data_IF_414383278175
#
_entry.id   IF_414383278175
#
_cell.length_a   1.000
_cell.length_b   1.000
_cell.length_c   1.000
_cell.angle_alpha   90.00
_cell.angle_beta   90.00
_cell.angle_gamma   90.00
#
_symmetry.space_group_name_H-M   'P 1'
#
loop_
_entity.id
_entity.type
_entity.pdbx_description
1 polymer ?
#
# COMPACT_ATOMS: atom_id res chain seq x y z
N UNK A 1 5.97 20.28 18.27
CA UNK A 1 4.92 21.32 17.93
C UNK A 1 3.95 20.37 17.40
N UNK A 2 4.35 19.12 15.93
CA UNK A 2 3.34 17.86 15.36
C UNK A 2 2.74 17.60 16.97
N UNK A 3 2.99 16.65 17.82
CA UNK A 3 2.97 16.18 18.95
C UNK A 3 1.96 16.81 19.81
N UNK A 4 2.15 18.33 20.35
CA UNK A 4 1.85 19.21 21.10
C UNK A 4 0.08 19.79 19.99
N UNK A 5 0.02 19.70 18.94
CA UNK A 5 -1.16 19.95 18.22
C UNK A 5 -1.60 18.85 18.46
N UNK A 6 -1.42 17.48 18.17
CA UNK A 6 -1.74 15.90 18.85
C UNK A 6 -2.51 16.09 19.73
N UNK A 7 -2.18 16.59 20.86
CA UNK A 7 -2.78 16.45 22.45
C UNK A 7 -3.72 17.76 22.67
N UNK A 8 -4.59 17.86 21.61
CA UNK A 8 -5.39 19.28 21.10
C UNK A 8 -6.74 18.82 20.93
N UNK A 9 -6.64 17.41 20.36
CA UNK A 9 -7.98 16.66 20.17
C UNK A 9 -8.30 17.15 18.51
N UNK A 10 -7.24 16.62 17.46
CA UNK A 10 -7.39 16.51 16.40
C UNK A 10 -8.79 16.10 15.76
N UNK A 11 -9.38 15.17 16.44
CA UNK A 11 -10.59 14.93 15.41
C UNK A 11 -12.29 15.85 15.91
N UNK A 12 -11.77 16.79 17.23
CA UNK A 12 -12.53 18.27 17.38
C UNK A 12 -12.32 19.29 16.45
N UNK A 13 -11.00 19.49 15.94
CA UNK A 13 -11.26 20.70 15.02
C UNK A 13 -10.42 20.29 13.53
N UNK A 14 -11.29 20.79 12.60
CA UNK A 14 -11.30 20.84 11.21
C UNK A 14 -9.57 21.84 11.40
N UNK A 15 -9.46 22.73 11.71
CA UNK A 15 -8.84 23.61 11.39
C UNK A 15 -7.41 22.91 11.99
N UNK A 16 -6.79 22.28 13.31
CA UNK A 16 -6.05 22.03 13.57
C UNK A 16 -5.43 20.61 12.35
N UNK A 17 -6.14 19.25 12.28
CA UNK A 17 -5.80 18.47 11.42
C UNK A 17 -5.75 19.41 9.85
N UNK A 18 -6.13 20.32 9.39
CA UNK A 18 -5.55 21.18 7.99
C UNK A 18 -4.07 21.35 8.39
N UNK A 19 -4.11 22.28 9.68
CA UNK A 19 -2.34 22.41 10.01
C UNK A 19 -1.55 20.87 10.05
N UNK A 20 -2.13 20.47 10.38
CA UNK A 20 -1.47 19.12 10.40
C UNK A 20 -0.89 18.28 9.33
N UNK A 21 -2.33 18.13 8.62
CA UNK A 21 -1.52 17.68 7.11
C UNK A 21 -1.30 18.80 6.68
N UNK A 22 -1.15 20.31 6.54
CA UNK A 22 -0.09 21.15 5.73
C UNK A 22 1.60 20.44 6.10
N UNK A 23 1.77 20.32 7.41
CA UNK A 23 2.98 20.11 8.38
C UNK A 23 3.85 18.60 7.49
N UNK A 24 2.67 17.98 7.83
CA UNK A 24 3.47 16.87 6.60
C UNK A 24 3.43 16.68 5.38
N UNK A 25 2.82 17.26 4.22
CA UNK A 25 2.54 17.30 3.13
C UNK A 25 4.18 18.65 2.90
N UNK A 26 4.10 19.60 3.64
CA UNK A 26 5.15 20.56 3.04
C UNK A 26 6.71 19.49 3.60
N UNK A 27 6.56 19.44 4.60
CA UNK A 27 8.59 18.82 5.75
C UNK A 27 8.29 17.36 5.25
N UNK A 28 7.27 16.42 4.63
CA UNK A 28 7.87 14.65 4.62
C UNK A 28 9.17 14.41 4.19
N UNK A 29 8.93 14.72 3.19
CA UNK A 29 10.20 14.87 1.99
C UNK A 29 11.56 15.65 2.00
N UNK A 30 11.69 16.64 2.96
CA UNK A 30 12.76 17.39 3.53
C UNK A 30 13.86 16.71 4.21
N UNK A 31 13.22 16.03 5.07
CA UNK A 31 14.07 14.90 5.74
C UNK A 31 14.74 13.71 5.45
N UNK A 32 16.17 13.22 5.31
CA UNK A 32 16.39 12.33 5.02
C UNK A 32 16.17 11.06 5.92
N UNK A 33 15.65 10.05 5.43
CA UNK A 33 15.61 8.72 6.34
C UNK A 33 16.83 8.16 6.22
N UNK A 34 17.65 8.09 7.18
CA UNK A 34 18.91 7.21 7.06
C UNK A 34 19.15 5.76 6.57
N UNK A 35 19.59 5.81 5.28
CA UNK A 35 19.43 4.25 4.88
C UNK A 35 20.85 2.95 5.43
N UNK A 36 22.22 3.97 5.71
CA UNK A 36 22.81 2.93 6.33
C UNK A 36 23.56 3.44 7.43
N UNK A 37 24.23 2.74 8.07
CA UNK A 37 25.38 2.65 9.31
C UNK A 37 26.35 3.21 9.39
N UNK A 38 26.65 4.56 9.21
CA UNK A 38 27.12 6.26 9.56
C UNK A 38 26.70 7.08 10.10
N UNK A 39 27.55 7.55 11.06
CA UNK A 39 27.52 7.78 12.55
C UNK A 39 27.03 9.44 12.38
N UNK A 40 25.87 9.60 13.02
CA UNK A 40 25.66 11.13 13.62
C UNK A 40 23.98 11.26 14.00
N UNK A 41 23.79 10.79 15.75
CA UNK A 41 21.94 10.62 16.26
C UNK A 41 21.27 11.98 15.36
N UNK A 42 20.53 11.89 14.51
CA UNK A 42 19.41 12.60 14.16
C UNK A 42 18.14 11.23 13.57
N UNK A 43 17.57 11.16 14.97
CA UNK A 43 16.16 10.06 14.41
C UNK A 43 15.48 11.32 13.56
N UNK A 44 14.60 11.08 12.62
CA UNK A 44 13.61 11.35 11.72
C UNK A 44 12.60 12.13 12.94
N UNK A 45 12.05 13.86 12.62
CA UNK A 45 11.37 14.21 13.38
C UNK A 45 9.77 13.50 13.79
N UNK A 46 9.48 13.27 12.57
CA UNK A 46 7.87 12.68 12.44
C UNK A 46 8.22 10.98 13.03
N UNK A 47 9.63 10.08 13.03
CA UNK A 47 9.73 9.14 13.57
C UNK A 47 9.49 9.24 15.24
N UNK A 48 10.27 10.33 15.78
CA UNK A 48 9.57 10.73 17.37
C UNK A 48 8.32 10.75 17.29
N UNK A 49 7.63 11.90 16.75
CA UNK A 49 6.84 11.80 16.62
C UNK A 49 5.65 10.99 17.02
N UNK A 50 5.15 10.19 16.23
CA UNK A 50 4.86 9.08 15.69
C UNK A 50 4.71 7.87 16.42
N UNK A 51 5.85 7.93 17.21
CA UNK A 51 6.72 6.45 18.28
C UNK A 51 6.36 7.43 19.59
N UNK A 52 6.39 8.38 19.71
CA UNK A 52 6.51 9.02 21.30
C UNK A 52 5.46 8.35 22.39
N UNK A 53 6.10 7.39 23.25
CA UNK A 53 5.60 7.01 24.49
C UNK A 53 4.47 7.87 25.78
N UNK A 54 5.76 9.12 25.48
CA UNK A 54 5.06 10.15 26.78
C UNK A 54 3.65 10.73 26.19
N UNK A 55 3.20 11.13 25.43
CA UNK A 55 1.60 11.18 24.47
C UNK A 55 1.35 10.80 24.72
N UNK A 56 -0.51 10.61 25.49
CA UNK A 56 -1.60 10.32 25.34
C UNK A 56 -1.80 9.44 23.76
N UNK A 57 -2.33 7.81 24.19
CA UNK A 57 -2.02 6.99 22.90
C UNK A 57 -3.11 7.51 22.27
N UNK A 58 -4.29 8.03 22.02
CA UNK A 58 -5.62 8.55 21.57
C UNK A 58 -4.87 9.79 20.57
N UNK A 59 -4.41 10.72 21.03
CA UNK A 59 -3.75 11.89 20.34
C UNK A 59 -2.60 11.15 19.38
N UNK A 60 -1.68 9.87 19.82
CA UNK A 60 -1.10 9.63 18.46
C UNK A 60 -1.50 9.05 17.64
N UNK A 61 -2.15 7.93 18.10
CA UNK A 61 -3.47 7.39 16.97
C UNK A 61 -3.98 8.17 15.84
N UNK A 62 -5.34 9.33 15.82
CA UNK A 62 -5.10 10.20 15.58
C UNK A 62 -4.00 10.95 14.72
N UNK A 63 -2.91 11.05 15.16
CA UNK A 63 -1.74 11.98 14.21
C UNK A 63 -1.51 10.62 13.34
N UNK A 64 -1.34 9.60 13.77
CA UNK A 64 -0.97 8.30 13.00
C UNK A 64 -1.91 8.25 11.66
N UNK A 65 -2.84 8.34 11.61
CA UNK A 65 -4.26 8.17 11.11
C UNK A 65 -4.29 9.30 10.20
N UNK A 66 -3.90 10.89 10.62
CA UNK A 66 -3.86 11.99 9.39
C UNK A 66 -2.62 11.71 8.65
N UNK A 67 -1.00 11.23 9.25
CA UNK A 67 -0.20 11.03 8.51
C UNK A 67 -0.58 10.05 7.53
N UNK A 68 -0.87 8.62 7.55
CA UNK A 68 -1.78 8.03 6.59
C UNK A 68 -2.38 8.39 5.57
N UNK A 69 -3.45 9.30 6.33
CA UNK A 69 -4.22 9.99 5.01
C UNK A 69 -3.00 11.02 4.25
N UNK A 70 -2.09 11.43 4.52
CA UNK A 70 -1.61 12.69 3.61
C UNK A 70 -0.49 11.61 2.82
N UNK A 71 -0.13 10.45 3.25
CA UNK A 71 0.69 9.65 2.37
C UNK A 71 -0.02 9.28 1.36
N UNK A 72 -1.38 8.46 1.76
CA UNK A 72 -2.17 8.34 0.14
C UNK A 72 -2.61 9.09 -0.58
N UNK A 73 -3.10 10.52 0.18
CA UNK A 73 -4.10 11.39 -0.53
C UNK A 73 -2.73 11.89 -1.40
N UNK A 74 -1.69 12.83 -0.79
CA UNK A 74 -0.36 13.62 -0.97
C UNK A 74 0.64 13.04 -2.28
N UNK A 75 0.89 11.47 -1.84
CA UNK A 75 2.43 10.91 -2.64
C UNK A 75 1.37 9.55 -3.19
N UNK A 76 0.63 8.85 -2.41
CA UNK A 76 0.45 7.75 -3.06
C UNK A 76 -0.48 7.57 -4.44
N UNK A 77 -1.32 8.70 -4.31
CA UNK A 77 -2.46 8.86 -5.18
C UNK A 77 -2.33 9.57 -6.34
N UNK A 78 -1.72 10.80 -5.79
CA UNK A 78 -0.95 12.27 -6.21
C UNK A 78 0.03 12.12 -7.68
N UNK A 79 -0.61 11.80 -8.74
CA UNK A 79 0.64 12.28 -10.14
C UNK A 79 1.33 13.18 -9.96
N UNK A 80 2.43 13.22 -10.64
CA UNK A 80 3.17 14.43 -10.66
C UNK A 80 4.08 14.45 -9.86
N UNK A 81 4.28 13.81 -8.53
CA UNK A 81 5.32 13.86 -7.02
C UNK A 81 6.30 13.24 -8.07
N UNK A 82 7.54 14.29 -7.50
CA UNK A 82 8.95 13.76 -7.75
C UNK A 82 9.04 12.79 -7.16
N UNK A 83 10.02 11.88 -7.90
CA UNK A 83 10.31 10.21 -7.89
C UNK A 83 10.95 10.21 -6.32
N UNK A 84 11.98 11.52 -6.21
CA UNK A 84 13.07 11.60 -4.82
C UNK A 84 12.13 11.44 -3.91
N UNK A 85 10.84 12.53 -3.75
CA UNK A 85 10.33 12.92 -3.04
C UNK A 85 9.44 11.54 -2.63
N UNK A 86 8.89 11.27 -3.43
CA UNK A 86 8.09 9.35 -3.21
C UNK A 86 9.23 8.63 -2.50
N UNK A 87 10.50 8.38 -3.16
CA UNK A 87 11.45 7.50 -2.46
C UNK A 87 11.77 7.87 -1.11
N UNK A 88 11.53 9.09 -0.64
CA UNK A 88 11.98 9.91 0.74
C UNK A 88 10.48 9.14 1.57
N UNK A 89 10.09 9.62 1.13
CA UNK A 89 8.28 9.18 1.98
C UNK A 89 7.98 8.04 1.71
N UNK A 90 8.10 6.64 1.12
CA UNK A 90 8.15 5.30 1.05
C UNK A 90 9.23 5.14 2.21
N UNK A 91 10.09 5.34 2.26
CA UNK A 91 11.28 5.08 3.36
C UNK A 91 10.91 5.44 4.53
N UNK A 92 10.77 6.61 4.58
CA UNK A 92 10.02 6.93 6.07
C UNK A 92 8.83 6.16 6.87
N UNK A 93 7.95 5.66 5.80
CA UNK A 93 6.76 4.51 6.06
C UNK A 93 7.29 3.42 6.44
N UNK A 94 8.31 3.07 5.42
CA UNK A 94 8.77 1.51 6.18
C UNK A 94 9.94 1.72 7.14
N UNK A 95 10.43 2.88 7.52
CA UNK A 95 11.48 2.75 8.55
C UNK A 95 10.40 2.76 9.82
N UNK A 96 8.86 3.25 10.15
CA UNK A 96 7.85 3.30 10.55
C UNK A 96 7.95 2.26 11.03
N UNK A 97 7.29 1.48 9.84
CA UNK A 97 6.97 0.13 10.18
C UNK A 97 8.45 -0.72 11.31
N UNK A 98 9.23 -0.87 10.71
CA UNK A 98 9.90 -1.14 11.28
C UNK A 98 10.21 -1.01 13.02
N UNK A 99 10.26 -0.03 13.04
CA UNK A 99 9.59 0.62 14.90
C UNK A 99 8.13 0.13 15.43
N UNK A 100 7.51 -0.06 14.68
CA UNK A 100 5.86 -0.06 15.40
C UNK A 100 5.34 -1.52 15.77
N UNK A 101 4.32 -0.85 16.82
CA UNK A 101 3.60 -1.77 17.32
C UNK A 101 2.35 -2.35 16.18
N UNK A 102 1.63 -3.48 16.36
CA UNK A 102 0.64 -4.33 15.85
C UNK A 102 -0.49 -3.34 15.33
N UNK A 103 -0.91 -2.77 16.02
CA UNK A 103 -2.30 -1.64 15.33
C UNK A 103 -1.81 -0.81 14.84
N UNK A 104 -0.59 0.06 14.39
CA UNK A 104 0.32 0.49 13.69
C UNK A 104 0.03 -0.22 12.23
N UNK A 105 0.30 -1.28 12.14
CA UNK A 105 1.11 -1.96 11.13
C UNK A 105 -0.84 -2.48 10.06
N UNK A 106 -1.75 -2.43 10.92
CA UNK A 106 -3.32 -2.66 10.80
C UNK A 106 -3.07 -1.20 9.91
N UNK A 107 -3.37 -0.48 10.41
CA UNK A 107 -3.61 1.02 9.64
C UNK A 107 -3.16 1.29 8.34
N UNK A 108 -1.96 1.24 8.57
CA UNK A 108 -0.90 1.19 7.26
C UNK A 108 -1.71 0.07 6.34
N UNK A 109 -1.67 -1.25 6.74
CA UNK A 109 -2.29 -2.00 5.79
C UNK A 109 -3.68 -1.83 5.42
N UNK A 110 -4.44 -1.04 6.03
CA UNK A 110 -6.03 -0.66 5.35
C UNK A 110 -5.73 0.66 4.67
N UNK A 111 -4.86 1.64 4.91
CA UNK A 111 -5.24 2.76 4.20
C UNK A 111 -4.20 2.86 3.15
N UNK A 112 -2.98 2.07 3.10
CA UNK A 112 -2.25 2.49 2.03
C UNK A 112 -1.85 1.71 1.14
N UNK A 113 -2.25 0.32 1.30
CA UNK A 113 -2.38 -1.39 0.46
C UNK A 113 -2.95 -0.50 -1.05
N UNK A 114 -4.24 -0.90 -0.92
CA UNK A 114 -4.51 -0.19 -2.19
C UNK A 114 -3.98 0.97 -3.32
N UNK A 115 -3.73 2.03 -2.32
CA UNK A 115 -2.96 3.54 -3.35
C UNK A 115 -1.10 2.69 -3.57
N UNK A 116 -0.35 1.73 -2.80
CA UNK A 116 0.70 1.57 -3.13
C UNK A 116 0.55 0.71 -4.59
N UNK A 117 -0.50 -0.17 -4.52
CA UNK A 117 -0.50 -1.13 -5.70
C UNK A 117 -1.41 -0.38 -7.50
N UNK A 118 -1.55 0.94 -6.64
CA UNK A 118 -2.13 1.56 -8.14
C UNK A 118 -0.70 2.58 -8.39
N UNK A 119 -0.15 2.55 -7.10
CA UNK A 119 1.01 3.52 -7.45
C UNK A 119 1.88 2.20 -8.23
N UNK A 120 2.26 1.39 -7.86
CA UNK A 120 2.79 -0.05 -8.69
C UNK A 120 2.20 -0.20 -10.22
N UNK A 121 1.49 0.20 -10.61
CA UNK A 121 0.92 0.20 -11.67
C UNK A 121 1.05 1.44 -12.98
N UNK A 122 1.81 2.19 -12.26
CA UNK A 122 1.98 3.71 -13.09
C UNK A 122 3.75 4.19 -12.76
N UNK A 123 4.67 3.51 -11.82
CA UNK A 123 5.36 3.77 -11.65
C UNK A 123 6.30 2.63 -13.02
N UNK A 124 7.58 3.52 -13.36
CA UNK A 124 8.52 3.68 -14.71
C UNK A 124 10.20 3.35 -13.99
N UNK A 125 10.36 4.34 -13.06
CA UNK A 125 11.33 4.33 -12.53
C UNK A 125 11.64 3.35 -11.52
N UNK A 126 12.98 2.40 -11.81
CA UNK A 126 13.19 1.27 -11.59
C UNK A 126 13.53 1.28 -9.79
N UNK A 127 14.60 2.16 -9.02
CA UNK A 127 14.89 2.64 -8.12
C UNK A 127 13.59 3.12 -7.16
N UNK A 128 12.44 3.86 -7.55
CA UNK A 128 11.43 4.11 -7.04
C UNK A 128 10.60 2.56 -6.83
N UNK A 129 10.18 2.03 -7.84
CA UNK A 129 9.51 0.89 -8.29
C UNK A 129 10.52 -0.15 -6.88
N UNK A 130 11.14 -0.06 -6.57
CA UNK A 130 11.99 -0.88 -5.76
C UNK A 130 11.72 -0.63 -4.90
N UNK A 131 11.69 0.39 -4.26
CA UNK A 131 11.19 0.88 -2.45
C UNK A 131 10.06 0.81 -2.27
N UNK A 132 8.92 1.09 -3.67
CA UNK A 132 7.31 0.43 -3.39
C UNK A 132 6.79 -0.64 -3.29
N UNK A 133 8.52 -1.41 -3.90
CA UNK A 133 8.30 -2.98 -3.67
C UNK A 133 8.81 -3.71 -2.54
N UNK A 134 9.75 -2.99 -1.88
CA UNK A 134 10.19 -3.12 -0.58
C UNK A 134 9.37 -2.80 0.66
N UNK A 135 8.26 -1.93 0.62
CA UNK A 135 7.02 -1.30 1.19
C UNK A 135 6.24 -2.54 1.61
N UNK A 136 5.77 -3.35 -0.38
CA UNK A 136 4.52 -4.07 -0.55
C UNK A 136 5.30 -5.30 -0.01
N UNK A 137 6.02 -5.75 0.40
CA UNK A 137 7.30 -6.93 0.82
C UNK A 137 7.07 -6.84 2.38
N UNK A 138 7.08 -5.49 2.82
CA UNK A 138 7.19 -5.39 4.39
C UNK A 138 5.80 -5.39 4.67
N UNK A 139 4.35 -4.97 4.46
CA UNK A 139 3.21 -4.51 4.71
C UNK A 139 2.54 -6.39 4.41
N UNK A 140 3.13 -7.61 3.89
CA UNK A 140 3.07 -8.63 3.49
C UNK A 140 3.27 -9.54 4.02
N UNK A 141 4.74 -9.40 5.09
CA UNK A 141 5.20 -9.88 5.82
C UNK A 141 4.85 -10.05 6.97
N UNK A 142 4.73 -8.86 7.61
CA UNK A 142 3.22 -8.91 8.61
C UNK A 142 2.02 -9.30 8.84
N UNK A 143 1.50 -9.76 8.05
CA UNK A 143 0.39 -10.08 7.66
C UNK A 143 0.73 -11.47 8.11
N UNK A 144 0.31 -12.29 9.81
CA UNK A 144 0.98 -13.80 9.59
C UNK A 144 -0.51 -14.20 8.88
N UNK A 145 -0.22 -15.30 9.27
CA UNK A 145 -1.41 -16.62 8.51
C UNK A 145 -2.86 -16.56 9.03
N UNK A 146 -2.56 -16.22 10.66
CA UNK A 146 -3.76 -16.16 11.73
C UNK A 146 -4.69 -15.43 11.94
N UNK A 147 -3.76 -13.85 11.46
CA UNK A 147 -4.72 -12.80 10.83
C UNK A 147 -6.02 -12.67 9.90
N UNK A 148 -7.05 -13.08 10.43
CA UNK A 148 -8.06 -12.90 9.14
C UNK A 148 -8.68 -12.05 9.01
N UNK A 149 -8.78 -10.89 9.31
CA UNK A 149 -9.31 -9.20 10.25
C UNK A 149 -8.66 -8.91 8.66
N UNK A 150 -7.02 -8.69 8.74
CA UNK A 150 -6.04 -8.09 8.16
C UNK A 150 -6.33 -8.76 6.09
N UNK A 151 -6.27 -9.76 6.30
CA UNK A 151 -6.33 -10.51 4.94
C UNK A 151 -7.71 -10.73 4.35
N UNK A 152 -9.27 -10.49 5.39
CA UNK A 152 -9.85 -10.24 4.28
C UNK A 152 -9.88 -8.89 3.65
N UNK A 153 -9.24 -7.57 4.43
CA UNK A 153 -8.88 -6.53 3.86
C UNK A 153 -7.90 -6.64 2.37
N UNK A 154 -6.75 -6.80 2.47
CA UNK A 154 -6.22 -7.35 1.63
C UNK A 154 -6.84 -7.79 0.28
N UNK A 155 -7.20 -9.10 0.78
CA UNK A 155 -8.43 -9.37 -0.54
C UNK A 155 -9.27 -8.79 -0.84
N UNK A 156 -9.81 -7.52 -0.35
CA UNK A 156 -10.76 -6.44 -0.90
C UNK A 156 -10.29 -5.96 -1.59
N UNK A 157 -8.96 -5.26 -1.05
CA UNK A 157 -8.72 -4.26 -2.19
C UNK A 157 -7.95 -4.88 -3.31
N UNK A 158 -7.27 -5.92 -3.64
CA UNK A 158 -6.47 -6.96 -4.30
C UNK A 158 -7.99 -6.91 -5.27
N UNK A 159 -9.33 -7.69 -5.16
CA UNK A 159 -10.54 -7.47 -6.08
C UNK A 159 -10.84 -6.12 -6.28
N UNK A 160 -10.27 -5.11 -5.79
CA UNK A 160 -10.79 -3.78 -6.22
C UNK A 160 -9.95 -3.29 -7.31
N UNK A 161 -8.52 -3.71 -7.10
CA UNK A 161 -7.43 -3.08 -8.14
C UNK A 161 -8.03 -3.97 -9.49
N UNK A 162 -8.49 -4.95 -9.16
CA UNK A 162 -8.65 -5.87 -10.54
C UNK A 162 -9.84 -5.20 -10.79
N UNK A 163 -10.88 -4.93 -10.46
CA UNK A 163 -12.25 -4.25 -10.87
C UNK A 163 -11.88 -3.01 -11.32
N UNK A 164 -11.17 -2.49 -10.99
CA UNK A 164 -10.59 -1.07 -11.62
C UNK A 164 -10.20 -0.91 -12.70
N UNK A 165 -8.72 -2.02 -13.08
CA UNK A 165 -7.94 -1.46 -14.04
C UNK A 165 -7.60 -2.76 -14.75
N UNK A 166 -8.57 -3.95 -14.76
CA UNK A 166 -8.39 -4.72 -15.94
C UNK A 166 -8.80 -4.64 -17.49
N UNK A 167 -9.94 -3.79 -17.58
CA UNK A 167 -10.48 -3.01 -18.64
C UNK A 167 -9.48 -2.36 -19.20
N UNK A 168 -8.45 -1.34 -18.64
CA UNK A 168 -7.45 -0.62 -19.21
C UNK A 168 -6.02 -1.05 -18.89
N UNK A 169 -5.84 -1.76 -18.10
CA UNK A 169 -4.18 -2.16 -18.13
C UNK A 169 -4.07 -3.38 -17.53
N UNK A 170 -4.65 -4.50 -18.30
CA UNK A 170 -4.78 -5.88 -18.03
C UNK A 170 -2.92 -6.22 -17.65
N UNK A 171 -2.27 -6.06 -18.83
CA UNK A 171 -0.46 -6.43 -18.62
C UNK A 171 -0.15 -6.13 -17.47
N UNK A 172 -0.08 -4.46 -17.12
CA UNK A 172 0.56 -3.78 -15.95
C UNK A 172 -0.14 -4.48 -14.22
N UNK A 173 -0.79 -4.99 -14.79
CA UNK A 173 -2.23 -5.78 -13.46
C UNK A 173 -2.03 -6.86 -12.86
N UNK A 174 -1.59 -7.65 -14.35
CA UNK A 174 -1.21 -8.90 -13.85
C UNK A 174 0.18 -9.20 -13.58
N UNK A 175 1.49 -8.44 -13.75
CA UNK A 175 2.26 -8.02 -14.10
C UNK A 175 2.84 -7.72 -12.01
N UNK A 176 1.72 -7.19 -11.38
CA UNK A 176 1.41 -6.79 -10.31
C UNK A 176 1.08 -7.96 -9.38
N UNK A 177 0.14 -8.35 -9.90
CA UNK A 177 -0.61 -9.62 -9.12
C UNK A 177 0.79 -10.73 -8.88
N UNK A 178 1.45 -11.08 -10.52
CA UNK A 178 2.53 -11.81 -10.29
C UNK A 178 3.40 -11.64 -8.91
N UNK A 179 3.83 -10.53 -8.91
CA UNK A 179 4.41 -9.32 -7.70
C UNK A 179 4.30 -10.03 -6.32
N UNK A 180 2.81 -10.05 -6.24
CA UNK A 180 2.17 -10.16 -4.85
C UNK A 180 2.52 -11.66 -4.89
N UNK A 181 1.90 -12.81 -6.02
CA UNK A 181 1.67 -13.98 -5.81
C UNK A 181 3.20 -14.91 -5.70
N UNK A 182 4.65 -14.30 -5.23
CA UNK A 182 5.69 -13.96 -5.50
C UNK A 182 5.43 -13.54 -3.91
N UNK A 183 5.73 -12.73 -3.28
CA UNK A 183 5.21 -12.46 -1.77
C UNK A 183 4.60 -12.88 -1.01
N UNK A 184 3.65 -13.25 -1.85
CA UNK A 184 1.86 -13.77 -0.65
C UNK A 184 1.55 -14.41 -1.07
N UNK A 185 1.63 -15.57 -2.01
CA UNK A 185 1.02 -16.88 -2.57
C UNK A 185 -0.57 -17.28 -2.28
N UNK A 186 -0.81 -17.25 -0.82
CA UNK A 186 -1.97 -17.40 -0.67
C UNK A 186 -3.11 -16.38 -0.68
N UNK A 187 -2.93 -14.95 -0.91
CA UNK A 187 -3.57 -13.99 -0.67
C UNK A 187 -3.94 -14.15 -2.38
N UNK A 188 -3.07 -14.42 -2.99
CA UNK A 188 -3.52 -14.38 -5.13
C UNK A 188 -4.88 -15.23 -5.41
N UNK A 189 -4.34 -16.61 -4.13
CA UNK A 189 -5.00 -17.55 -4.44
C UNK A 189 -6.73 -17.91 -3.90
N UNK A 190 -6.73 -17.06 -2.88
CA UNK A 190 -7.97 -16.42 -2.11
C UNK A 190 -8.56 -15.43 -3.73
N UNK A 191 -8.20 -14.45 -4.32
CA UNK A 191 -8.70 -13.92 -5.06
C UNK A 191 -8.52 -14.37 -6.36
N UNK A 192 -8.44 -15.47 -6.68
CA UNK A 192 -8.46 -16.02 -7.87
C UNK A 192 -9.80 -16.19 -8.72
N UNK A 193 -11.15 -17.07 -7.61
CA UNK A 193 -12.20 -16.35 -8.19
C UNK A 193 -12.86 -15.61 -8.95
N UNK A 194 -12.46 -14.55 -8.02
CA UNK A 194 -12.66 -12.72 -8.36
C UNK A 194 -12.09 -12.60 -9.77
N UNK A 195 -10.58 -12.72 -9.75
CA UNK A 195 -10.20 -12.53 -10.74
C UNK A 195 -10.74 -13.46 -12.20
N UNK A 196 -10.68 -14.86 -12.11
CA UNK A 196 -11.55 -15.35 -13.17
C UNK A 196 -12.91 -14.49 -13.61
N UNK A 197 -13.59 -14.25 -12.61
CA UNK A 197 -14.97 -13.61 -12.44
C UNK A 197 -14.87 -12.34 -13.58
N UNK A 198 -13.54 -11.46 -12.92
CA UNK A 198 -13.43 -9.94 -13.02
C UNK A 198 -12.81 -10.52 -14.85
N UNK A 199 -12.37 -11.23 -14.92
CA UNK A 199 -12.00 -11.52 -16.99
C UNK A 199 -12.59 -11.87 -17.15
N UNK A 200 -13.76 -12.74 -17.17
CA UNK A 200 -14.92 -13.00 -18.14
C UNK A 200 -15.90 -11.58 -18.19
N UNK A 201 -16.15 -11.27 -17.26
CA UNK A 201 -17.00 -9.90 -17.13
C UNK A 201 -16.63 -9.04 -17.97
N UNK A 202 -14.95 -8.85 -17.82
CA UNK A 202 -14.33 -7.54 -18.36
C UNK A 202 -14.85 -8.18 -20.54
N UNK A 203 -14.49 -9.64 -20.89
CA UNK A 203 -14.75 -10.08 -22.14
C UNK A 203 -16.14 -9.47 -22.52
N UNK A 204 -16.91 -10.09 -21.71
CA UNK A 204 -18.19 -9.56 -22.19
C UNK A 204 -18.57 -8.28 -22.60
N UNK A 205 -17.84 -7.27 -21.59
CA UNK A 205 -17.76 -5.82 -21.94
C UNK A 205 -17.88 -4.85 -23.00
N UNK A 206 -16.56 -6.44 -23.39
CA UNK A 206 -15.22 -5.56 -25.04
C UNK A 206 -16.42 -6.11 -26.08
N UNK A 207 -17.03 -6.74 -25.87
CA UNK A 207 -17.75 -7.91 -27.08
C UNK A 207 -17.00 -8.32 -28.36
N UNK A 208 -15.85 -9.04 -27.87
CA UNK A 208 -14.67 -9.40 -28.53
C UNK A 208 -14.77 -10.88 -28.40
N UNK A 209 -15.58 -11.40 -27.61
CA UNK A 209 -15.37 -13.46 -27.23
C UNK A 209 -14.00 -13.03 -26.16
N UNK A 210 -13.55 -14.30 -26.68
CA UNK A 210 -11.99 -14.23 -26.36
C UNK A 210 -11.31 -13.37 -26.40
N UNK A 211 -10.59 -12.81 -25.39
CA UNK A 211 -10.02 -11.77 -25.32
C UNK A 211 -8.72 -12.41 -24.95
N UNK A 212 -7.55 -12.96 -26.12
CA UNK A 212 -6.09 -13.63 -26.01
C UNK A 212 -5.47 -12.70 -24.90
N UNK A 213 -5.21 -11.76 -24.57
CA UNK A 213 -4.61 -10.88 -24.02
C UNK A 213 -4.69 -10.77 -22.86
N UNK A 214 -5.62 -11.18 -22.15
CA UNK A 214 -6.23 -11.01 -20.82
C UNK A 214 -6.16 -12.89 -20.60
N UNK A 215 -6.67 -13.85 -21.50
CA UNK A 215 -6.30 -14.97 -20.75
C UNK A 215 -5.19 -15.46 -20.75
N UNK A 216 -4.14 -14.67 -21.40
CA UNK A 216 -2.85 -15.53 -21.51
C UNK A 216 -2.43 -14.71 -20.32
N UNK A 217 -2.60 -13.19 -19.48
CA UNK A 217 -2.40 -12.87 -18.34
C UNK A 217 -2.76 -13.72 -17.46
N UNK A 218 -3.89 -14.04 -17.42
CA UNK A 218 -4.47 -15.28 -15.97
C UNK A 218 -3.88 -15.75 -16.30
N UNK A 219 -3.73 -17.14 -17.15
CA UNK A 219 -3.26 -18.15 -17.56
C UNK A 219 -1.37 -18.01 -17.08
N UNK A 220 -0.30 -17.27 -17.38
CA UNK A 220 0.46 -16.69 -16.71
C UNK A 220 0.49 -16.46 -15.36
N UNK A 221 -0.32 -15.93 -14.73
CA UNK A 221 -0.83 -16.18 -13.27
C UNK A 221 -0.79 -17.28 -12.98
N UNK A 222 -1.72 -18.48 -13.00
CA UNK A 222 -1.83 -19.15 -12.52
C UNK A 222 -1.05 -20.10 -12.49
N UNK A 223 0.22 -20.35 -13.51
CA UNK A 223 1.57 -20.91 -13.77
C UNK A 223 2.41 -20.34 -12.76
N UNK A 224 2.34 -19.37 -12.64
CA UNK A 224 3.24 -18.65 -11.55
C UNK A 224 3.05 -19.08 -9.84
N UNK A 225 1.53 -19.85 -9.71
CA UNK A 225 0.99 -20.08 -8.64
C UNK A 225 1.13 -21.46 -8.29
N UNK A 226 1.30 -22.03 -9.29
CA UNK A 226 1.43 -23.63 -9.35
C UNK A 226 -0.08 -24.18 -9.22
N UNK A 227 -1.15 -22.95 -9.87
CA UNK A 227 -2.82 -24.07 -9.61
C UNK A 227 -3.28 -24.23 -10.61
N UNK A 228 -4.37 -25.01 -10.96
CA UNK A 228 -4.64 -25.32 -12.38
C UNK A 228 -5.76 -24.41 -12.01
N UNK A 229 -6.83 -24.37 -12.98
CA UNK A 229 -8.38 -23.66 -13.70
C UNK A 229 -9.06 -24.57 -13.34
N UNK A 230 -9.17 -25.57 -13.13
CA UNK A 230 -9.95 -26.45 -12.42
C UNK A 230 -10.21 -26.80 -11.06
N UNK A 231 -9.36 -25.98 -10.27
CA UNK A 231 -8.92 -26.15 -8.81
C UNK A 231 -9.81 -24.80 -8.34
N UNK A 232 -10.22 -24.10 -9.12
CA UNK A 232 -10.69 -22.92 -9.08
C UNK A 232 -12.29 -22.45 -8.94
N UNK A 233 -12.74 -23.64 -10.14
CA UNK A 233 -14.58 -23.88 -10.29
C UNK A 233 -14.89 -24.51 -9.01
N UNK A 234 -14.44 -24.94 -7.86
CA UNK A 234 -14.99 -26.09 -7.05
C UNK A 234 -14.63 -25.25 -5.89
N UNK A 235 -14.29 -24.04 -5.14
CA UNK A 235 -13.90 -23.18 -4.04
C UNK A 235 -14.84 -21.98 -4.25
#
# INVERSE_FOLDING_TARGET
>A
MVCAMGCLGLAQDPYLVRCVRNVFTHYMYRFPVKTSNSYTSTTHPFIICLHNGDVREEAIQELRSVFLEVVRDSYLRRRGVSNVHLQMVISLVLELLNKSTSEWMEGVCCTLFLPLLELLLTLEEPTTKRVATDLLQKLLQEVRDQDTFCRSKLVRSVRRLVIQHLSWSSAKLFRVLGVIGVLHKQLIVECLPHIAQAVTATEEKRGIGLDHTLRHGYQALLASLGVNEEDIIFA
#
